data_IF_921386355974
#
_entry.id   IF_921386355974
#
_cell.length_a   1.000
_cell.length_b   1.000
_cell.length_c   1.000
_cell.angle_alpha   90.00
_cell.angle_beta   90.00
_cell.angle_gamma   90.00
#
_symmetry.space_group_name_H-M   'P 1'
#
loop_
_entity.id
_entity.type
_entity.pdbx_description
1 polymer ?
#
# COMPACT_ATOMS: atom_id res chain seq x y z
N UNK A 1 -5.20 -1.99 11.67
CA UNK A 1 -4.90 -0.41 11.80
C UNK A 1 -3.16 -0.84 12.69
N UNK A 2 -2.63 0.65 12.32
CA UNK A 2 -0.94 0.51 12.40
C UNK A 2 -0.52 -0.16 13.47
N UNK A 3 0.63 -0.41 13.81
CA UNK A 3 1.44 -0.71 14.89
C UNK A 3 2.59 0.06 15.55
N UNK A 4 2.58 1.19 15.48
CA UNK A 4 3.46 2.67 16.04
C UNK A 4 2.89 3.76 15.82
N UNK A 5 3.55 5.32 16.20
CA UNK A 5 2.81 6.48 15.83
C UNK A 5 3.70 6.73 14.58
N UNK A 6 4.86 5.91 14.49
CA UNK A 6 5.71 6.23 13.48
C UNK A 6 5.00 5.61 11.69
N UNK A 7 4.93 4.57 12.44
CA UNK A 7 3.79 3.57 11.13
C UNK A 7 2.97 4.13 10.71
N UNK A 8 1.81 4.62 11.73
CA UNK A 8 0.67 5.46 11.30
C UNK A 8 1.25 6.44 10.45
N UNK A 9 2.28 7.70 10.94
CA UNK A 9 2.42 8.29 9.78
C UNK A 9 3.01 8.30 8.59
N UNK A 10 3.53 6.67 8.35
CA UNK A 10 4.38 6.62 7.28
C UNK A 10 2.90 6.03 5.92
N UNK A 11 1.77 5.77 6.67
CA UNK A 11 0.90 5.20 6.08
C UNK A 11 -0.03 6.10 5.82
N UNK A 12 -0.20 7.31 6.19
CA UNK A 12 -1.18 7.98 6.37
C UNK A 12 -0.51 8.84 4.60
N UNK A 13 1.22 9.48 4.99
CA UNK A 13 2.24 9.88 3.96
C UNK A 13 1.91 9.25 2.66
N UNK A 14 1.93 7.49 2.27
CA UNK A 14 1.58 6.91 1.51
C UNK A 14 0.23 6.70 0.91
N UNK A 15 -0.74 7.68 1.67
CA UNK A 15 -2.05 7.41 1.09
C UNK A 15 -2.81 6.48 0.90
N UNK A 16 -2.46 5.58 2.26
CA UNK A 16 -3.10 4.18 2.60
C UNK A 16 -4.21 4.32 3.18
N UNK A 17 -4.47 5.47 4.22
CA UNK A 17 -5.83 5.61 4.72
C UNK A 17 -6.66 7.27 4.17
N UNK A 18 -7.99 6.58 4.67
CA UNK A 18 -8.98 7.66 4.22
C UNK A 18 -9.95 7.65 5.35
N UNK A 19 -10.50 9.16 5.33
CA UNK A 19 -11.60 9.55 6.13
C UNK A 19 -12.68 9.49 5.87
N UNK A 20 -13.95 8.65 5.81
CA UNK A 20 -14.97 9.03 4.67
C UNK A 20 -14.61 8.77 3.51
N UNK A 21 -14.69 9.24 2.43
CA UNK A 21 -14.79 9.15 0.76
C UNK A 21 -13.15 9.69 0.62
N UNK A 22 -12.88 10.63 1.55
CA UNK A 22 -11.40 11.34 1.62
C UNK A 22 -10.34 10.91 1.73
N UNK A 23 -9.41 10.51 0.50
CA UNK A 23 -7.82 9.83 0.71
C UNK A 23 -7.28 10.66 1.59
N UNK A 24 -6.71 10.87 3.02
CA UNK A 24 -5.53 11.68 4.01
C UNK A 24 -4.34 11.58 3.27
N UNK A 25 -3.70 12.36 3.26
CA UNK A 25 -2.02 11.85 3.12
C UNK A 25 -1.57 12.96 3.91
N UNK A 26 -2.11 13.77 5.26
CA UNK A 26 -1.33 14.73 5.96
C UNK A 26 -1.25 14.43 7.41
N UNK A 27 -0.59 13.75 8.02
CA UNK A 27 -0.97 13.25 9.24
C UNK A 27 -1.00 14.14 10.34
N UNK A 28 -1.05 15.42 10.58
CA UNK A 28 -1.54 16.46 11.00
C UNK A 28 -3.00 16.55 10.78
N UNK A 29 -3.91 16.27 10.14
CA UNK A 29 -5.33 16.29 9.94
C UNK A 29 -5.89 16.26 11.25
N UNK A 30 -6.53 17.29 11.48
CA UNK A 30 -7.54 17.06 12.66
C UNK A 30 -8.73 16.43 12.28
N UNK A 31 -9.40 15.23 12.82
CA UNK A 31 -10.19 14.12 12.40
C UNK A 31 -11.62 14.68 13.14
N UNK A 32 -12.63 14.87 12.93
CA UNK A 32 -13.62 15.26 13.53
C UNK A 32 -14.46 13.75 14.27
N UNK A 33 -14.91 14.54 15.34
CA UNK A 33 -15.82 12.98 16.06
C UNK A 33 -17.19 12.84 15.30
N UNK A 34 -17.59 13.13 14.44
CA UNK A 34 -18.47 12.21 13.52
C UNK A 34 -17.77 11.46 12.87
N UNK A 35 -16.16 11.71 11.56
CA UNK A 35 -15.86 11.14 10.96
C UNK A 35 -14.97 10.49 11.54
N UNK A 36 -15.13 10.20 12.99
CA UNK A 36 -13.79 9.42 13.63
C UNK A 36 -13.97 7.69 13.36
N UNK A 37 -15.22 7.24 13.16
CA UNK A 37 -15.88 6.06 12.78
C UNK A 37 -15.51 5.80 11.10
N UNK A 38 -15.17 6.61 10.61
CA UNK A 38 -15.34 6.36 8.89
C UNK A 38 -13.63 6.49 8.55
N UNK A 39 -12.67 6.00 9.51
CA UNK A 39 -11.03 6.12 9.17
C UNK A 39 -10.99 4.21 8.98
N UNK A 40 -10.72 4.30 7.59
CA UNK A 40 -10.31 3.24 7.30
C UNK A 40 -8.92 2.99 6.00
N UNK A 41 -8.79 2.29 5.98
CA UNK A 41 -7.45 1.75 4.21
C UNK A 41 -8.67 2.21 3.44
N UNK A 42 -7.68 3.34 2.53
CA UNK A 42 -8.53 3.40 1.00
C UNK A 42 -8.61 2.41 0.31
N UNK A 43 -9.83 2.56 -0.62
CA UNK A 43 -9.92 1.21 -1.15
C UNK A 43 -9.38 0.63 -2.57
N UNK A 44 -8.30 1.55 -3.12
CA UNK A 44 -7.30 1.66 -3.86
C UNK A 44 -5.97 1.50 -3.34
N UNK A 45 -5.97 1.09 -2.31
CA UNK A 45 -4.78 1.12 -1.02
C UNK A 45 -3.97 -0.46 -1.60
N UNK A 46 -3.19 -1.03 -1.48
CA UNK A 46 -2.61 -2.14 -1.80
C UNK A 46 -3.20 -3.34 0.06
N UNK A 47 -3.51 -2.48 0.75
CA UNK A 47 -3.68 -2.78 2.17
C UNK A 47 -4.82 -3.06 2.09
N UNK A 48 -6.10 -2.04 1.41
CA UNK A 48 -7.64 -2.31 1.76
C UNK A 48 -8.21 -3.15 0.65
N UNK A 49 -7.35 -4.01 0.00
CA UNK A 49 -8.32 -4.89 -1.03
C UNK A 49 -7.60 -4.38 -2.51
N UNK A 50 -6.98 -3.22 -2.67
CA UNK A 50 -6.54 -2.63 -4.12
C UNK A 50 -5.72 -3.32 -4.38
N UNK A 51 -5.03 -3.13 -5.79
CA UNK A 51 -3.94 -3.96 -6.39
C UNK A 51 -2.52 -3.74 -6.10
N UNK A 52 -1.86 -4.78 -5.60
CA UNK A 52 -0.31 -5.14 -5.28
C UNK A 52 0.36 -3.96 -5.75
N UNK A 53 1.35 -3.33 -4.63
CA UNK A 53 2.45 -1.95 -5.08
C UNK A 53 3.00 -2.80 -6.65
N UNK A 54 3.53 -1.76 -7.54
CA UNK A 54 4.41 -1.85 -8.18
C UNK A 54 5.81 -3.07 -7.63
N UNK A 55 6.16 -3.05 -6.66
CA UNK A 55 7.82 -3.84 -6.24
C UNK A 55 7.08 -5.58 -6.15
N UNK A 56 5.67 -5.29 -5.23
CA UNK A 56 5.09 -6.34 -4.70
C UNK A 56 4.66 -7.19 -6.22
N UNK A 57 4.35 -6.40 -7.07
CA UNK A 57 3.92 -6.97 -8.55
C UNK A 57 4.78 -7.93 -9.36
N UNK A 58 6.26 -6.82 -9.14
CA UNK A 58 7.51 -7.52 -9.96
C UNK A 58 7.82 -8.23 -9.29
N UNK A 59 7.96 -8.79 -8.49
CA UNK A 59 8.43 -10.12 -7.45
C UNK A 59 7.77 -10.77 -8.09
N UNK A 60 6.55 -11.03 -7.74
CA UNK A 60 5.28 -11.57 -8.16
C UNK A 60 5.41 -12.46 -9.25
N UNK A 61 5.77 -11.69 -10.47
CA UNK A 61 5.80 -12.03 -11.76
C UNK A 61 7.26 -12.69 -11.99
N UNK A 62 8.65 -12.63 -11.18
CA UNK A 62 9.49 -12.65 -10.99
C UNK A 62 9.80 -14.33 -10.36
N UNK A 63 8.64 -14.77 -9.82
CA UNK A 63 8.46 -15.98 -8.97
C UNK A 63 7.60 -16.71 -9.44
N UNK A 64 6.63 -16.17 -10.66
CA UNK A 64 6.03 -16.76 -11.43
C UNK A 64 6.86 -17.23 -12.61
N UNK A 65 7.33 -16.51 -13.34
CA UNK A 65 8.42 -17.33 -14.29
C UNK A 65 9.15 -18.22 -13.80
N UNK A 66 10.21 -17.71 -12.15
CA UNK A 66 10.72 -19.22 -11.98
C UNK A 66 10.30 -20.49 -11.84
N UNK A 67 8.77 -20.48 -11.29
CA UNK A 67 7.93 -21.76 -10.87
C UNK A 67 7.53 -22.05 -12.16
N UNK A 68 7.48 -21.56 -13.37
CA UNK A 68 6.93 -21.98 -14.56
C UNK A 68 8.01 -22.58 -15.56
N UNK A 69 9.62 -22.58 -14.97
CA UNK A 69 10.51 -23.37 -14.93
C UNK A 69 11.48 -23.12 -15.96
N UNK A 70 11.16 -21.19 -16.07
CA UNK A 70 11.90 -20.22 -17.18
C UNK A 70 13.34 -20.94 -16.64
N UNK A 71 14.46 -21.28 -16.66
CA UNK A 71 15.82 -20.73 -16.30
C UNK A 71 16.44 -20.80 -17.47
N UNK A 72 16.37 -19.38 -17.35
CA UNK A 72 17.27 -18.31 -18.77
C UNK A 72 17.94 -17.63 -18.50
N UNK A 73 18.98 -17.43 -18.03
CA UNK A 73 20.17 -16.77 -17.90
C UNK A 73 19.86 -15.09 -18.44
N UNK A 74 20.10 -13.94 -17.54
CA UNK A 74 20.17 -13.00 -18.19
C UNK A 74 20.69 -12.19 -17.00
N UNK A 75 22.03 -12.20 -17.01
CA UNK A 75 22.87 -11.11 -16.71
C UNK A 75 22.55 -10.32 -17.96
N UNK A 76 22.86 -8.80 -17.44
CA UNK A 76 22.98 -7.57 -18.21
C UNK A 76 21.38 -7.07 -18.51
N UNK A 77 20.80 -6.16 -18.24
CA UNK A 77 21.45 -4.75 -18.47
C UNK A 77 21.04 -3.61 -17.64
N UNK A 78 22.16 -2.82 -16.68
CA UNK A 78 21.76 -1.87 -16.32
C UNK A 78 20.75 -1.32 -15.47
#
# INVERSE_FOLDING_TARGET
MAKSIHHARVLIRQRHIRVGRQVVNIPSFMVRMESQKHIDFSLTSPLGGGRPGRVKRRNQKAAAKKAAGGDGDEEDEE
#
